data_IF_680097309261
#
_entry.id   IF_680097309261
#
_cell.length_a   1.000
_cell.length_b   1.000
_cell.length_c   1.000
_cell.angle_alpha   90.00
_cell.angle_beta   90.00
_cell.angle_gamma   90.00
#
_symmetry.space_group_name_H-M   'P 1'
#
loop_
_entity.id
_entity.type
_entity.pdbx_description
1 polymer ?
#
# COMPACT_ATOMS: atom_id res chain seq x y z
N UNK A 1 7.00 74.81 -8.49
CA UNK A 1 8.04 73.69 -8.34
C UNK A 1 7.73 72.91 -7.37
N UNK A 2 7.59 71.53 -7.45
CA UNK A 2 8.36 70.19 -7.89
C UNK A 2 9.47 70.56 -7.39
N UNK A 3 9.86 69.68 -6.01
CA UNK A 3 10.58 68.09 -5.82
C UNK A 3 9.73 67.32 -4.86
N UNK A 4 9.46 66.63 -5.16
CA UNK A 4 9.66 65.05 -4.84
C UNK A 4 10.03 64.89 -3.68
N UNK A 5 10.34 64.10 -2.73
CA UNK A 5 10.42 63.36 -1.25
C UNK A 5 10.49 62.22 -1.90
N UNK A 6 11.68 61.51 -1.90
CA UNK A 6 12.06 59.79 -2.37
C UNK A 6 11.21 58.81 -1.37
N UNK A 7 10.67 58.02 -2.09
CA UNK A 7 9.84 56.85 -1.94
C UNK A 7 11.06 55.87 -1.75
N UNK A 8 11.38 55.87 -0.70
CA UNK A 8 12.38 54.55 -0.27
C UNK A 8 12.84 53.36 0.89
N UNK A 9 11.62 53.74 1.42
CA UNK A 9 11.35 52.80 2.71
C UNK A 9 10.48 52.60 3.18
N UNK A 10 9.21 51.77 2.11
CA UNK A 10 8.10 51.07 2.65
C UNK A 10 7.96 50.10 1.37
N UNK A 11 8.70 49.12 1.35
CA UNK A 11 8.55 47.79 0.80
C UNK A 11 8.79 46.54 1.87
N UNK A 12 8.93 46.77 2.50
CA UNK A 12 9.58 45.31 3.66
C UNK A 12 8.60 44.57 4.62
N UNK A 13 7.11 45.17 4.12
CA UNK A 13 5.97 44.67 5.59
C UNK A 13 4.86 43.68 4.30
N UNK A 14 4.66 43.66 3.55
CA UNK A 14 3.88 42.92 2.66
C UNK A 14 4.52 42.29 1.38
N UNK A 15 4.86 40.88 1.31
CA UNK A 15 5.09 39.99 0.84
C UNK A 15 5.86 38.62 1.00
N UNK A 16 4.71 37.72 1.60
CA UNK A 16 4.24 36.49 1.35
C UNK A 16 4.17 36.01 2.78
N UNK A 17 3.70 35.95 3.73
CA UNK A 17 3.19 34.40 3.82
C UNK A 17 3.51 33.80 3.79
N UNK A 18 3.75 33.24 5.12
CA UNK A 18 4.18 31.58 5.43
C UNK A 18 4.40 30.95 4.42
N UNK A 19 5.41 30.40 4.18
CA UNK A 19 5.72 29.15 3.58
C UNK A 19 5.38 28.25 4.89
N UNK A 20 4.02 27.86 4.62
CA UNK A 20 3.43 26.41 5.14
C UNK A 20 4.15 25.38 3.97
N UNK A 21 4.93 24.96 4.07
CA UNK A 21 4.90 23.49 3.64
C UNK A 21 3.55 23.02 3.97
N UNK A 22 2.80 23.33 3.01
CA UNK A 22 1.41 22.35 3.40
C UNK A 22 1.44 21.74 2.10
N UNK A 23 2.17 20.67 1.73
CA UNK A 23 2.19 19.36 1.19
C UNK A 23 1.96 18.57 1.87
N UNK A 24 0.91 17.94 3.08
CA UNK A 24 1.15 16.74 3.85
C UNK A 24 2.07 15.75 3.05
N UNK A 25 2.94 15.88 3.13
CA UNK A 25 3.69 14.26 2.49
C UNK A 25 3.05 12.99 2.80
N UNK A 26 2.16 13.13 2.18
CA UNK A 26 0.62 11.88 2.86
C UNK A 26 1.79 10.86 2.26
N UNK A 27 2.20 10.28 3.42
CA UNK A 27 2.94 8.83 2.81
C UNK A 27 2.26 7.51 2.35
N UNK A 28 0.89 7.39 2.11
CA UNK A 28 0.57 6.66 1.51
C UNK A 28 0.07 6.71 0.20
N UNK A 29 0.65 7.84 -0.78
CA UNK A 29 1.39 7.70 -1.96
C UNK A 29 2.22 6.64 -2.46
N UNK A 30 2.72 5.77 -1.43
CA UNK A 30 3.57 4.49 -1.20
C UNK A 30 3.18 3.46 -0.14
N UNK A 31 1.67 3.18 -0.18
CA UNK A 31 1.45 2.16 0.56
C UNK A 31 0.93 2.01 -0.19
N UNK A 32 0.83 0.38 -0.73
CA UNK A 32 0.73 -0.59 -1.33
C UNK A 32 -0.70 -0.92 -1.03
N UNK A 33 -1.59 -1.76 -1.34
CA UNK A 33 -3.00 -2.14 -0.99
C UNK A 33 -2.61 -3.42 0.04
N UNK A 34 -3.15 -3.91 1.13
CA UNK A 34 -2.81 -5.25 1.94
C UNK A 34 -2.21 -6.07 1.49
N UNK A 35 -1.11 -7.23 1.59
CA UNK A 35 -0.74 -8.53 0.54
C UNK A 35 -1.82 -9.29 0.47
N UNK A 36 -3.56 -9.37 1.10
CA UNK A 36 -4.37 -10.30 1.30
C UNK A 36 -4.95 -9.66 -0.25
N UNK A 37 -5.06 -8.66 -0.56
CA UNK A 37 -5.75 -8.28 -2.39
C UNK A 37 -5.21 -8.05 -3.25
N UNK A 38 -4.10 -8.87 -2.98
CA UNK A 38 -3.12 -8.84 -4.05
C UNK A 38 -3.59 -10.25 -4.75
N UNK A 39 -4.08 -11.32 -3.88
CA UNK A 39 -3.90 -12.15 -4.04
C UNK A 39 -5.82 -12.59 -4.93
N UNK A 40 -6.01 -12.60 -6.62
CA UNK A 40 -7.18 -12.40 -6.50
C UNK A 40 -7.41 -14.14 -7.35
N UNK A 41 -8.31 -14.17 -7.52
CA UNK A 41 -9.39 -15.39 -8.20
C UNK A 41 -8.95 -15.20 -9.85
N UNK A 42 -8.52 -15.84 -10.90
CA UNK A 42 -8.36 -15.65 -12.06
C UNK A 42 -9.83 -15.30 -12.64
N UNK A 43 -10.60 -15.59 -12.13
CA UNK A 43 -12.05 -15.52 -13.62
C UNK A 43 -12.53 -14.08 -13.20
N UNK A 44 -12.20 -13.66 -11.63
CA UNK A 44 -13.15 -12.66 -11.07
C UNK A 44 -12.17 -11.37 -10.21
N UNK A 45 -10.94 -11.22 -11.12
CA UNK A 45 -10.06 -10.36 -10.99
C UNK A 45 -10.71 -8.63 -10.64
N UNK A 46 -10.52 -8.50 -9.31
CA UNK A 46 -11.17 -6.64 -8.89
C UNK A 46 -12.55 -7.04 -8.39
N UNK A 47 -12.85 -8.32 -8.45
CA UNK A 47 -14.27 -8.86 -7.66
C UNK A 47 -14.10 -10.16 -7.12
N UNK A 48 -12.50 -10.10 -6.38
CA UNK A 48 -12.73 -11.50 -5.65
C UNK A 48 -13.48 -11.51 -4.50
N UNK A 49 -14.29 -12.62 -4.19
CA UNK A 49 -14.90 -12.83 -2.48
C UNK A 49 -13.93 -12.74 -1.73
N UNK A 50 -14.18 -12.07 -0.74
CA UNK A 50 -12.59 -11.65 0.53
C UNK A 50 -12.63 -12.54 1.32
N UNK A 51 -13.90 -13.16 1.86
CA UNK A 51 -14.46 -14.20 2.38
C UNK A 51 -13.58 -15.30 2.03
N UNK A 52 -14.19 -15.88 1.11
CA UNK A 52 -13.73 -17.14 0.19
C UNK A 52 -11.97 -16.95 0.41
N UNK A 53 -11.81 -15.91 0.41
CA UNK A 53 -10.05 -15.60 -0.30
C UNK A 53 -9.34 -16.28 0.68
N UNK A 54 -10.15 -15.41 1.89
CA UNK A 54 -9.16 -15.80 3.33
C UNK A 54 -9.19 -17.42 4.12
N UNK A 55 -10.22 -18.22 3.85
CA UNK A 55 -10.65 -18.88 4.03
C UNK A 55 -9.78 -20.17 3.57
N UNK A 56 -9.38 -19.69 2.37
CA UNK A 56 -8.55 -20.12 1.34
C UNK A 56 -7.13 -19.99 2.04
N UNK A 57 -6.67 -18.98 2.53
CA UNK A 57 -5.10 -18.35 2.62
C UNK A 57 -5.25 -19.54 4.27
N UNK A 58 -6.29 -19.35 4.82
CA UNK A 58 -5.51 -20.63 6.30
C UNK A 58 -5.42 -21.82 5.94
N UNK A 59 -6.06 -22.12 4.60
CA UNK A 59 -6.48 -23.72 4.26
C UNK A 59 -5.24 -23.96 3.63
N UNK A 60 -4.31 -22.87 3.28
CA UNK A 60 -3.26 -23.07 2.48
C UNK A 60 -1.67 -23.16 3.65
N UNK A 61 -2.01 -23.02 5.24
CA UNK A 61 -1.57 -23.42 6.15
C UNK A 61 -1.02 -21.95 6.96
N UNK A 62 -1.61 -21.32 6.85
CA UNK A 62 -1.42 -19.52 7.36
C UNK A 62 -2.54 -19.96 8.91
N UNK A 63 -1.42 -19.82 10.16
CA UNK A 63 -2.49 -19.64 11.44
C UNK A 63 -3.93 -18.74 11.77
N UNK A 64 -4.11 -19.71 12.09
CA UNK A 64 -5.77 -18.88 12.27
C UNK A 64 -5.42 -17.72 13.27
N UNK A 65 -4.77 -17.22 14.06
CA UNK A 65 -4.58 -16.15 14.84
C UNK A 65 -4.04 -15.04 13.48
N UNK A 66 -3.40 -15.03 12.34
CA UNK A 66 -2.86 -14.08 11.92
C UNK A 66 -4.11 -13.21 11.52
N UNK A 67 -3.89 -11.93 11.70
CA UNK A 67 -4.75 -11.29 10.98
C UNK A 67 -4.84 -11.09 9.65
N UNK A 68 -5.08 -11.37 8.42
CA UNK A 68 -5.10 -11.15 7.28
C UNK A 68 -5.37 -9.51 7.28
N UNK A 69 -6.28 -8.88 6.84
CA UNK A 69 -6.63 -7.90 7.11
C UNK A 69 -5.50 -6.51 7.71
N UNK A 70 -4.62 -7.07 8.89
CA UNK A 70 -3.61 -5.83 8.76
C UNK A 70 -2.92 -5.58 7.28
N UNK A 71 -2.55 -3.94 7.29
CA UNK A 71 -1.86 -3.68 6.48
C UNK A 71 0.05 -4.03 6.14
N UNK A 72 0.10 -4.60 7.39
CA UNK A 72 1.51 -4.85 7.46
C UNK A 72 1.87 -6.27 7.45
N UNK A 73 0.45 -7.11 7.14
CA UNK A 73 0.52 -8.37 7.18
C UNK A 73 1.31 -8.92 5.56
N UNK A 74 2.07 -9.38 5.75
CA UNK A 74 2.66 -10.68 4.84
C UNK A 74 3.33 -11.46 5.30
N UNK A 75 3.03 -12.95 4.63
CA UNK A 75 3.02 -14.38 4.64
C UNK A 75 4.67 -14.60 5.11
N UNK A 76 5.49 -13.18 4.91
CA UNK A 76 7.38 -13.58 5.45
C UNK A 76 7.23 -12.82 6.70
N UNK A 77 6.22 -11.83 7.30
CA UNK A 77 6.24 -11.53 8.50
C UNK A 77 5.87 -11.77 9.52
N UNK A 78 4.77 -13.23 9.39
CA UNK A 78 4.28 -13.78 10.74
C UNK A 78 5.13 -14.69 11.16
N UNK A 79 6.94 -14.45 10.61
CA UNK A 79 7.59 -15.18 10.91
C UNK A 79 9.24 -14.75 11.67
N UNK A 80 8.95 -13.79 12.74
CA UNK A 80 10.07 -12.29 13.17
C UNK A 80 11.62 -13.23 13.37
N UNK A 81 11.35 -14.75 13.62
CA UNK A 81 12.55 -15.44 14.02
C UNK A 81 13.04 -16.50 12.75
N UNK A 82 12.82 -16.30 11.46
CA UNK A 82 13.39 -17.45 10.66
C UNK A 82 14.05 -16.38 9.91
N UNK A 83 14.83 -17.17 9.12
CA UNK A 83 15.46 -16.21 8.24
C UNK A 83 15.39 -15.95 6.92
N UNK A 84 15.68 -15.31 5.97
CA UNK A 84 15.07 -14.33 5.21
C UNK A 84 14.82 -15.49 4.05
N UNK A 85 15.85 -16.72 4.14
CA UNK A 85 15.51 -17.46 2.95
C UNK A 85 14.08 -18.82 3.29
N UNK A 86 14.28 -18.92 4.32
CA UNK A 86 12.94 -19.40 5.06
C UNK A 86 11.68 -18.82 5.32
N UNK A 87 11.81 -17.44 5.36
CA UNK A 87 10.33 -16.69 5.27
C UNK A 87 10.06 -16.21 3.67
N UNK A 88 11.37 -16.62 2.73
CA UNK A 88 10.76 -16.74 1.47
C UNK A 88 9.97 -17.39 1.09
N UNK A 89 10.56 -19.23 1.56
CA UNK A 89 9.77 -20.55 1.28
C UNK A 89 8.41 -19.96 1.83
N UNK A 90 8.33 -19.89 3.36
CA UNK A 90 7.16 -19.58 3.71
C UNK A 90 5.88 -19.09 2.33
N UNK A 91 6.49 -17.47 2.21
CA UNK A 91 5.62 -17.29 1.02
C UNK A 91 5.47 -18.06 -0.17
N UNK A 92 6.02 -18.38 -0.32
CA UNK A 92 6.20 -19.13 -2.28
C UNK A 92 5.58 -20.42 -2.28
N UNK A 93 5.82 -20.90 -0.61
CA UNK A 93 4.09 -21.90 -0.31
C UNK A 93 2.83 -22.21 -0.32
N UNK A 94 2.72 -20.74 0.25
CA UNK A 94 1.35 -20.13 -0.17
C UNK A 94 1.11 -19.80 -1.37
N UNK A 95 1.72 -18.85 -2.11
CA UNK A 95 1.60 -18.32 -3.31
C UNK A 95 1.39 -19.91 -4.25
N UNK A 96 1.93 -20.60 -4.26
CA UNK A 96 2.24 -21.85 -4.94
C UNK A 96 0.58 -22.78 -4.38
N UNK A 97 0.24 -22.73 -3.03
CA UNK A 97 -0.84 -23.35 -3.30
C UNK A 97 -2.22 -22.62 -3.25
N UNK A 98 -2.21 -21.17 -3.37
CA UNK A 98 -3.31 -20.52 -4.04
C UNK A 98 -3.50 -20.65 -5.42
N UNK A 99 -2.93 -20.49 -6.19
CA UNK A 99 -2.21 -21.07 -7.40
C UNK A 99 -2.96 -21.90 -7.95
N UNK A 100 -2.80 -23.22 -7.09
CA UNK A 100 -3.45 -24.69 -7.15
C UNK A 100 -4.99 -24.41 -6.89
N UNK A 101 -5.16 -23.29 -6.23
CA UNK A 101 -6.88 -23.50 -5.82
C UNK A 101 -7.13 -22.20 -7.46
N UNK A 102 -6.76 -21.99 -8.10
CA UNK A 102 -6.65 -20.91 -8.97
C UNK A 102 -6.89 -19.55 -9.22
N UNK A 103 -5.75 -19.05 -8.58
CA UNK A 103 -5.51 -17.87 -7.67
C UNK A 103 -4.60 -17.32 -8.20
N UNK A 104 -4.10 -15.80 -8.64
CA UNK A 104 -3.10 -15.22 -8.99
C UNK A 104 -2.71 -14.19 -8.01
N UNK A 105 -1.70 -13.88 -7.82
CA UNK A 105 -1.09 -13.26 -6.62
C UNK A 105 -0.11 -12.17 -7.63
N UNK A 106 -0.87 -10.77 -7.47
CA UNK A 106 -0.14 -9.37 -8.42
C UNK A 106 0.71 -9.15 -7.81
N UNK A 107 1.56 -7.97 -8.34
CA UNK A 107 2.23 -7.10 -7.72
C UNK A 107 2.15 -6.08 -6.91
N UNK A 108 3.25 -5.82 -5.99
CA UNK A 108 2.73 -4.07 -5.69
C UNK A 108 2.34 -3.12 -6.91
N UNK A 109 3.28 -3.23 -8.20
CA UNK A 109 2.72 -2.18 -8.92
C UNK A 109 2.04 -2.14 -9.55
N UNK A 110 0.83 -3.17 -9.84
CA UNK A 110 0.04 -3.90 -10.82
C UNK A 110 -1.67 -3.42 -10.07
N UNK A 111 -1.57 -3.11 -8.95
CA UNK A 111 -2.54 -3.15 -7.98
C UNK A 111 -2.89 -1.62 -7.59
N UNK A 112 -1.63 -0.82 -8.38
CA UNK A 112 -2.28 0.43 -8.06
C UNK A 112 -1.95 0.97 -6.14
N UNK A 113 -1.37 2.24 -5.96
CA UNK A 113 -1.27 2.29 -4.50
C UNK A 113 -2.73 2.71 -3.69
N UNK A 114 -2.52 2.95 -2.36
CA UNK A 114 -4.00 2.52 -1.78
C UNK A 114 -4.83 3.81 -1.99
N UNK A 115 -4.04 4.92 -2.35
CA UNK A 115 -4.40 6.28 -3.05
C UNK A 115 -5.23 6.26 -4.48
N UNK A 116 -4.73 5.90 -5.16
CA UNK A 116 -5.32 5.43 -6.76
C UNK A 116 -4.86 4.08 -7.11
N UNK A 117 -6.31 3.36 -6.45
CA UNK A 117 -5.88 1.50 -6.95
C UNK A 117 -6.39 1.37 -8.41
N UNK A 118 -5.65 0.60 -8.41
CA UNK A 118 -5.84 0.35 -10.53
C UNK A 118 -7.84 -0.33 -10.64
N UNK A 119 -8.30 -0.87 -8.87
CA UNK A 119 -9.33 -1.56 -9.02
C UNK A 119 -9.20 -3.32 -9.54
N UNK A 120 -7.91 -3.54 -9.62
CA UNK A 120 -7.29 -5.10 -9.92
C UNK A 120 -7.39 -5.85 -8.79
N UNK A 121 -7.41 -5.07 -7.53
CA UNK A 121 -6.92 -5.69 -6.37
C UNK A 121 -7.53 -5.20 -5.22
N UNK A 122 -8.97 -6.23 -5.01
CA UNK A 122 -10.00 -5.76 -3.79
C UNK A 122 -10.08 -6.23 -2.52
#
# INVERSE_FOLDING_TARGET
MKRILPLAAVCLLAGCQTFFIGSGMDSTNNTSVPYIQRIQKADTVGHTDPEQRKMDIYACGVGPSADLNDKRWQPANGYPNLSVKDRAGKRDKLEHCMEGKGYIVFGFEECGSQKDPTGLCN
#
